data_IF_368644507205
#
_entry.id   IF_368644507205
#
_cell.length_a   1.000
_cell.length_b   1.000
_cell.length_c   1.000
_cell.angle_alpha   90.00
_cell.angle_beta   90.00
_cell.angle_gamma   90.00
#
_symmetry.space_group_name_H-M   'P 1'
#
loop_
_entity.id
_entity.type
_entity.pdbx_description
1 polymer ?
#
# COMPACT_ATOMS: atom_id res chain seq x y z
N UNK A 1 -46.91 7.58 -27.22
CA UNK A 1 -45.98 8.42 -27.14
C UNK A 1 -45.93 8.67 -26.09
N UNK A 2 -46.40 8.76 -25.00
CA UNK A 2 -45.91 8.91 -23.16
C UNK A 2 -45.66 8.05 -22.67
N UNK A 3 -46.38 6.55 -23.32
CA UNK A 3 -45.76 5.58 -22.22
C UNK A 3 -44.04 4.83 -22.43
N UNK A 4 -43.48 5.27 -23.81
CA UNK A 4 -42.10 4.96 -23.74
C UNK A 4 -41.07 5.55 -23.11
N UNK A 5 -41.56 7.05 -23.02
CA UNK A 5 -40.38 7.72 -22.30
C UNK A 5 -40.29 7.72 -20.46
N UNK A 6 -40.97 7.14 -20.12
CA UNK A 6 -41.33 6.81 -18.82
C UNK A 6 -40.39 5.58 -18.36
N UNK A 7 -40.25 4.11 -19.33
CA UNK A 7 -39.73 3.28 -19.43
C UNK A 7 -38.14 3.49 -19.46
N UNK A 8 -37.78 4.57 -20.47
CA UNK A 8 -36.38 5.12 -20.36
C UNK A 8 -35.79 5.96 -19.21
N UNK A 9 -36.72 6.64 -18.68
CA UNK A 9 -36.10 7.62 -17.21
C UNK A 9 -36.04 6.68 -16.38
N UNK A 10 -36.63 5.28 -16.44
CA UNK A 10 -36.75 4.51 -15.12
C UNK A 10 -35.30 3.59 -15.39
N UNK A 11 -34.98 3.18 -16.46
CA UNK A 11 -33.65 2.23 -16.64
C UNK A 11 -32.61 3.61 -16.49
N UNK A 12 -32.60 4.61 -16.74
CA UNK A 12 -31.28 5.68 -16.25
C UNK A 12 -30.70 6.06 -14.57
N UNK A 13 -32.28 5.86 -13.75
CA UNK A 13 -32.37 6.11 -12.61
C UNK A 13 -31.86 5.00 -11.71
N UNK A 14 -31.74 3.83 -12.03
CA UNK A 14 -31.28 3.03 -11.35
C UNK A 14 -29.68 2.33 -11.61
N UNK A 15 -29.35 3.38 -12.50
CA UNK A 15 -27.87 3.48 -12.59
C UNK A 15 -26.65 3.94 -12.41
N UNK A 16 -27.58 5.31 -11.04
CA UNK A 16 -26.75 5.93 -10.23
C UNK A 16 -27.10 5.67 -8.82
N UNK A 17 -27.50 4.33 -8.20
CA UNK A 17 -27.08 3.82 -7.06
C UNK A 17 -25.70 3.67 -6.74
N UNK A 18 -24.84 4.61 -5.66
CA UNK A 18 -23.94 4.23 -5.58
C UNK A 18 -23.90 2.73 -4.56
N UNK A 19 -23.41 2.17 -4.98
CA UNK A 19 -22.97 0.34 -4.83
C UNK A 19 -21.57 1.01 -3.34
N UNK A 20 -21.74 1.01 -2.37
CA UNK A 20 -20.83 0.98 -1.46
C UNK A 20 -19.73 -0.11 -2.09
N UNK A 21 -18.48 0.71 -1.74
CA UNK A 21 -17.04 -0.19 -2.75
C UNK A 21 -17.06 -1.08 -0.68
N UNK A 22 -17.77 -2.60 -1.30
CA UNK A 22 -17.19 -3.30 -0.09
C UNK A 22 -15.27 -3.16 0.44
N UNK A 23 -15.26 -2.90 1.75
CA UNK A 23 -13.84 -2.90 1.62
C UNK A 23 -13.77 -4.42 1.70
N UNK A 24 -12.37 -4.97 0.75
CA UNK A 24 -11.98 -5.97 0.21
C UNK A 24 -11.78 -7.04 2.09
N UNK A 25 -12.88 -7.74 2.25
CA UNK A 25 -12.53 -8.55 3.42
C UNK A 25 -11.65 -9.21 3.19
N UNK A 26 -10.75 -9.10 4.26
CA UNK A 26 -9.35 -10.07 4.13
C UNK A 26 -9.35 -11.15 5.15
N UNK A 27 -8.88 -12.14 5.27
CA UNK A 27 -9.01 -13.33 6.48
C UNK A 27 -8.17 -12.91 7.36
N UNK A 28 -7.16 -12.46 6.93
CA UNK A 28 -5.50 -12.21 7.60
C UNK A 28 -5.08 -11.25 7.60
N UNK A 29 -4.42 -10.70 8.73
CA UNK A 29 -3.61 -9.32 8.03
C UNK A 29 -1.81 -9.75 8.76
N UNK A 30 -1.03 -10.24 7.63
CA UNK A 30 0.75 -10.75 8.49
C UNK A 30 1.11 -9.29 7.37
N UNK A 31 2.34 -8.83 8.56
CA UNK A 31 3.65 -8.09 8.46
C UNK A 31 4.51 -8.55 8.88
N UNK A 32 5.46 -8.04 7.91
CA UNK A 32 7.18 -8.11 8.03
C UNK A 32 7.80 -6.87 7.60
N UNK A 33 9.12 -6.77 8.49
CA UNK A 33 9.49 -5.28 8.45
C UNK A 33 10.19 -5.25 9.84
N UNK A 34 11.02 -4.00 9.86
CA UNK A 34 11.21 -3.27 10.75
C UNK A 34 10.89 -2.95 12.41
N UNK A 35 11.79 -1.89 13.15
CA UNK A 35 10.94 -1.16 13.85
C UNK A 35 9.61 -0.17 13.32
N UNK A 36 10.21 0.06 12.54
CA UNK A 36 8.05 1.00 11.83
C UNK A 36 7.26 0.02 12.08
N UNK A 37 7.19 -1.41 11.87
CA UNK A 37 6.20 -2.03 11.99
C UNK A 37 6.29 -2.89 13.20
N UNK A 38 7.12 -3.12 14.20
CA UNK A 38 6.89 -3.93 15.17
C UNK A 38 6.22 -3.73 16.32
N UNK A 39 5.37 -4.59 16.80
CA UNK A 39 4.37 -4.38 17.47
C UNK A 39 4.49 -5.00 19.27
N UNK A 40 5.94 -5.37 19.28
CA UNK A 40 6.46 -5.40 20.30
C UNK A 40 7.51 -7.27 20.28
N UNK A 41 7.89 -7.75 19.03
CA UNK A 41 8.83 -8.54 19.00
C UNK A 41 10.10 -8.55 19.57
N UNK A 42 10.58 -6.98 19.11
CA UNK A 42 12.46 -6.92 19.52
C UNK A 42 12.09 -6.79 21.21
N UNK A 43 11.35 -6.18 21.39
CA UNK A 43 10.60 -6.12 23.03
C UNK A 43 10.64 -7.32 23.88
N UNK A 44 10.27 -8.06 23.52
CA UNK A 44 10.41 -9.76 24.25
C UNK A 44 11.18 -10.58 23.95
N UNK A 45 12.40 -10.25 23.08
CA UNK A 45 13.42 -10.91 23.22
C UNK A 45 14.45 -10.65 23.59
N UNK A 46 14.15 -9.25 23.83
CA UNK A 46 15.35 -8.62 24.71
C UNK A 46 14.99 -8.14 26.14
N UNK A 47 14.08 -8.38 26.74
CA UNK A 47 13.83 -8.16 27.97
C UNK A 47 15.15 -9.37 29.33
N UNK A 48 15.85 -9.90 28.51
CA UNK A 48 16.91 -10.65 29.48
C UNK A 48 18.12 -9.72 29.16
N UNK A 49 18.16 -8.83 28.56
CA UNK A 49 19.45 -8.01 28.11
C UNK A 49 20.00 -6.79 29.35
N UNK A 50 21.43 -6.94 29.76
CA UNK A 50 21.65 -5.71 30.86
C UNK A 50 21.10 -4.56 30.68
N UNK A 51 20.84 -4.01 29.60
CA UNK A 51 20.57 -2.84 29.24
C UNK A 51 18.78 -2.51 29.26
N UNK A 52 18.32 -3.86 29.45
CA UNK A 52 16.62 -3.76 29.49
C UNK A 52 16.20 -4.19 28.11
N UNK A 53 14.42 -4.39 27.81
CA UNK A 53 14.26 -4.20 26.66
C UNK A 53 14.12 -3.22 25.89
N UNK A 54 14.22 -3.68 24.43
CA UNK A 54 14.41 -2.83 23.68
C UNK A 54 12.72 -2.69 22.53
N UNK A 55 12.37 -1.47 22.00
CA UNK A 55 12.64 -0.11 22.87
C UNK A 55 12.68 -0.10 24.60
N UNK A 56 12.98 0.64 25.22
CA UNK A 56 12.75 1.03 26.77
C UNK A 56 11.26 1.45 26.67
N UNK A 57 10.50 0.71 27.80
CA UNK A 57 9.05 1.24 27.98
C UNK A 57 8.67 1.36 29.48
N UNK A 58 8.40 2.77 30.12
CA UNK A 58 8.34 4.01 29.38
C UNK A 58 9.65 4.45 28.54
N UNK A 59 9.95 5.85 27.64
CA UNK A 59 8.73 6.28 27.16
C UNK A 59 7.75 5.37 25.83
N UNK A 60 8.47 4.19 24.86
CA UNK A 60 7.92 3.79 23.86
C UNK A 60 6.62 2.92 24.93
N UNK A 61 6.12 3.07 23.22
CA UNK A 61 4.54 2.35 23.98
C UNK A 61 4.42 1.11 24.13
N UNK A 62 4.69 0.07 24.72
CA UNK A 62 4.51 -1.57 24.90
C UNK A 62 5.55 -2.18 23.79
N UNK A 63 6.54 -1.87 23.79
CA UNK A 63 7.67 -2.70 22.76
C UNK A 63 7.32 -1.90 21.39
N UNK A 64 6.84 -1.03 21.21
CA UNK A 64 6.73 -0.27 19.87
C UNK A 64 7.52 0.61 19.47
N UNK A 65 8.31 1.09 18.68
CA UNK A 65 9.02 2.78 18.49
C UNK A 65 8.58 3.99 18.51
N UNK A 66 7.58 4.15 19.41
CA UNK A 66 6.66 4.89 19.24
C UNK A 66 5.89 5.16 20.34
N UNK A 67 5.18 6.32 20.42
CA UNK A 67 4.71 6.97 21.89
C UNK A 67 2.94 6.29 22.06
N UNK A 68 3.13 5.16 21.09
CA UNK A 68 1.59 4.74 21.21
C UNK A 68 1.48 4.05 19.85
N UNK A 69 0.00 3.71 19.66
CA UNK A 69 -0.09 2.57 18.18
C UNK A 69 0.70 3.10 17.04
N UNK A 70 1.26 1.95 16.32
CA UNK A 70 1.65 2.39 14.79
C UNK A 70 0.98 1.86 14.19
N UNK A 71 1.21 2.06 12.57
CA UNK A 71 0.56 1.82 11.27
C UNK A 71 -0.06 0.40 11.31
N UNK A 72 0.82 -0.44 11.86
CA UNK A 72 -0.08 -2.14 11.97
C UNK A 72 -0.95 -2.21 12.77
N UNK A 73 -1.06 -1.19 13.66
CA UNK A 73 -1.95 -1.14 14.79
C UNK A 73 -3.59 -0.87 14.71
N UNK A 74 -3.26 0.84 13.68
CA UNK A 74 -4.19 1.37 13.46
C UNK A 74 -4.99 0.83 12.39
N UNK A 75 -3.97 0.13 11.25
CA UNK A 75 -4.75 -0.94 9.68
C UNK A 75 -5.41 -2.31 10.51
N UNK A 76 -4.70 -2.31 11.23
CA UNK A 76 -5.34 -4.07 12.11
C UNK A 76 -6.62 -3.49 12.56
N UNK A 77 -7.25 -2.72 13.50
CA UNK A 77 -7.82 -1.94 13.84
C UNK A 77 -9.33 -1.73 12.69
N UNK A 78 -8.84 -1.21 11.78
CA UNK A 78 -9.65 -0.76 10.96
C UNK A 78 -10.11 -1.86 9.78
N UNK A 79 -9.53 -3.06 9.85
CA UNK A 79 -9.60 -3.93 8.98
C UNK A 79 -10.37 -5.15 9.75
N UNK A 80 -10.24 -5.09 11.35
CA UNK A 80 -11.04 -5.83 12.54
C UNK A 80 -9.53 -7.14 12.36
N UNK A 81 -8.62 -7.31 12.03
CA UNK A 81 -7.59 -8.18 12.37
C UNK A 81 -5.93 -7.78 12.54
N UNK A 82 -6.19 -7.26 14.46
CA UNK A 82 -5.03 -7.12 14.81
C UNK A 82 -4.41 -8.09 14.95
N UNK A 83 -2.75 -8.18 14.23
CA UNK A 83 -1.86 -9.38 14.37
C UNK A 83 -1.12 -9.46 15.30
N UNK A 84 -1.31 -11.11 15.89
CA UNK A 84 -0.41 -11.42 17.22
C UNK A 84 0.99 -11.52 16.77
N UNK A 85 2.29 -10.79 17.80
CA UNK A 85 3.54 -10.81 17.75
C UNK A 85 3.77 -12.35 17.37
N UNK A 86 4.92 -12.75 16.52
CA UNK A 86 5.79 -14.08 16.65
C UNK A 86 5.89 -14.91 17.47
N UNK A 87 6.35 -13.86 18.59
CA UNK A 87 7.20 -14.08 19.91
C UNK A 87 6.41 -14.59 20.65
N UNK A 88 4.82 -14.15 20.91
CA UNK A 88 3.90 -13.93 21.60
C UNK A 88 3.05 -15.50 21.41
N UNK A 89 3.16 -16.01 19.84
CA UNK A 89 2.80 -16.99 19.55
C UNK A 89 3.48 -18.43 20.19
N UNK A 90 4.92 -18.01 19.75
CA UNK A 90 5.80 -19.01 20.25
C UNK A 90 5.89 -19.24 22.01
N UNK A 91 5.97 -18.35 22.86
CA UNK A 91 5.59 -18.46 24.01
C UNK A 91 4.44 -18.65 24.63
N UNK A 92 3.44 -18.12 23.97
CA UNK A 92 1.70 -19.59 24.53
C UNK A 92 1.51 -19.82 23.69
N UNK A 93 2.50 -21.33 23.20
CA UNK A 93 2.08 -22.16 22.70
C UNK A 93 1.36 -22.08 21.89
N UNK A 94 1.13 -21.30 20.79
CA UNK A 94 -0.07 -21.25 20.40
C UNK A 94 0.24 -21.14 18.44
N UNK A 95 -0.21 -22.50 18.00
CA UNK A 95 -0.09 -22.68 16.49
C UNK A 95 -1.08 -21.99 15.58
N UNK A 96 -2.09 -21.17 16.34
CA UNK A 96 -2.74 -20.31 14.89
C UNK A 96 -3.36 -18.69 15.65
N UNK A 97 -3.10 -17.84 14.95
CA UNK A 97 -3.64 -16.70 15.14
C UNK A 97 -4.34 -16.69 14.14
N UNK A 98 -6.18 -16.35 14.30
CA UNK A 98 -6.83 -15.97 13.06
C UNK A 98 -6.79 -14.56 12.26
N UNK A 99 -6.60 -13.61 12.68
CA UNK A 99 -6.17 -12.16 12.82
C UNK A 99 -5.15 -11.76 11.97
N UNK A 100 -4.09 -12.93 11.96
CA UNK A 100 -2.83 -12.49 11.02
C UNK A 100 -1.69 -12.63 12.40
N UNK A 101 -0.45 -12.87 11.94
CA UNK A 101 1.05 -12.83 12.65
C UNK A 101 1.94 -11.56 11.85
N UNK A 102 2.18 -10.57 13.19
CA UNK A 102 3.28 -9.74 12.77
C UNK A 102 4.41 -9.91 13.13
N UNK A 103 5.88 -10.35 12.11
CA UNK A 103 6.93 -11.25 12.03
C UNK A 103 7.59 -10.02 11.52
N UNK A 104 7.46 -8.93 12.14
CA UNK A 104 8.95 -7.82 12.17
C UNK A 104 8.96 -7.26 13.01
N UNK A 105 10.60 -6.90 13.62
CA UNK A 105 11.42 -7.03 14.43
C UNK A 105 12.28 -5.87 14.17
N UNK A 106 12.40 -5.16 15.56
CA UNK A 106 13.14 -3.28 15.65
C UNK A 106 14.59 -3.99 15.07
N UNK A 107 15.45 -2.70 13.95
CA UNK A 107 16.42 -2.58 14.06
C UNK A 107 16.74 -4.15 12.55
N UNK A 108 15.89 -4.59 12.20
CA UNK A 108 15.98 -5.83 10.57
C UNK A 108 16.62 -4.55 9.86
N UNK A 109 17.37 -5.55 9.11
CA UNK A 109 17.63 -5.05 7.88
C UNK A 109 17.16 -5.65 6.75
N UNK A 110 17.24 -5.11 5.44
CA UNK A 110 16.63 -5.55 4.30
C UNK A 110 16.37 -6.98 4.08
N UNK A 111 17.62 -7.82 4.51
CA UNK A 111 18.31 -9.22 3.72
C UNK A 111 18.00 -10.14 4.93
N UNK A 112 19.43 -9.98 5.70
CA UNK A 112 19.65 -11.18 6.98
C UNK A 112 19.78 -10.47 8.00
N UNK A 113 19.25 -10.40 8.62
CA UNK A 113 19.74 -10.49 10.65
C UNK A 113 19.61 -8.73 11.10
N UNK A 114 20.00 -8.38 11.95
CA UNK A 114 19.70 -6.76 12.41
C UNK A 114 20.84 -6.18 12.86
N UNK A 115 20.74 -4.78 12.70
CA UNK A 115 22.23 -3.72 12.77
C UNK A 115 22.47 -3.99 14.15
N UNK A 116 21.76 -3.75 15.45
CA UNK A 116 21.76 -3.92 16.56
C UNK A 116 22.60 -5.18 17.47
N UNK A 117 22.65 -6.52 15.90
CA UNK A 117 23.14 -7.61 16.70
C UNK A 117 23.25 -8.57 17.49
N UNK A 118 21.26 -8.09 17.77
CA UNK A 118 21.00 -9.16 18.51
C UNK A 118 20.69 -10.30 18.03
N UNK A 119 20.99 -11.49 18.60
CA UNK A 119 20.89 -13.14 18.22
C UNK A 119 19.56 -13.28 17.62
N UNK A 120 19.49 -14.13 16.94
CA UNK A 120 18.36 -14.77 16.56
C UNK A 120 16.98 -13.59 16.08
N UNK A 121 17.35 -12.57 16.01
CA UNK A 121 16.75 -11.26 15.05
C UNK A 121 16.81 -11.22 13.73
N UNK A 122 15.25 -11.75 12.73
CA UNK A 122 15.83 -11.83 11.55
C UNK A 122 15.74 -10.65 10.79
N UNK A 123 16.76 -10.57 9.54
CA UNK A 123 16.35 -9.22 8.46
C UNK A 123 15.17 -9.95 8.12
N UNK A 124 14.37 -8.47 7.15
CA UNK A 124 12.61 -8.85 6.42
C UNK A 124 12.84 -10.11 5.47
N UNK A 125 13.82 -9.99 4.93
CA UNK A 125 13.28 -11.31 4.13
C UNK A 125 13.81 -12.84 4.56
N UNK A 126 14.25 -12.97 5.85
CA UNK A 126 14.71 -14.04 6.66
C UNK A 126 12.83 -13.97 6.93
N UNK A 127 12.44 -13.35 7.51
CA UNK A 127 11.18 -12.86 8.12
C UNK A 127 10.28 -13.86 7.13
N UNK A 128 10.18 -13.03 5.85
CA UNK A 128 8.91 -13.91 4.54
C UNK A 128 9.71 -15.12 4.42
N UNK A 129 10.85 -15.56 4.50
CA UNK A 129 10.93 -17.32 4.18
C UNK A 129 11.15 -17.65 4.97
N UNK A 130 10.95 -17.34 6.66
CA UNK A 130 10.56 -17.95 7.49
C UNK A 130 8.81 -18.82 7.59
N UNK A 131 8.49 -17.72 7.33
CA UNK A 131 6.57 -17.95 6.94
C UNK A 131 6.72 -18.82 5.52
N UNK A 132 7.28 -18.20 4.99
CA UNK A 132 6.96 -19.00 3.33
C UNK A 132 7.26 -20.77 3.25
N UNK A 133 9.01 -20.38 3.54
CA UNK A 133 8.87 -21.95 3.92
C UNK A 133 8.35 -23.54 3.93
N UNK A 134 7.38 -23.67 5.02
CA UNK A 134 6.34 -24.55 5.44
C UNK A 134 5.47 -24.66 4.26
N UNK A 135 5.22 -24.10 3.82
CA UNK A 135 4.37 -24.03 2.73
C UNK A 135 5.05 -24.46 1.14
N UNK A 136 5.61 -23.81 0.90
CA UNK A 136 6.76 -24.03 -0.37
C UNK A 136 6.86 -25.63 0.13
N UNK A 137 7.74 -26.04 0.87
CA UNK A 137 8.35 -27.60 1.13
C UNK A 137 7.12 -28.52 0.86
N UNK A 138 5.92 -28.11 1.10
CA UNK A 138 4.81 -29.13 1.51
C UNK A 138 4.07 -28.76 0.22
N UNK A 139 4.07 -27.81 -0.69
CA UNK A 139 3.74 -27.76 -2.11
C UNK A 139 1.94 -27.15 -1.42
N UNK A 140 2.49 -26.59 -0.11
CA UNK A 140 0.40 -26.02 -0.01
C UNK A 140 0.87 -24.63 -0.01
N UNK A 141 -0.36 -23.73 -0.07
CA UNK A 141 -0.29 -22.34 -0.38
C UNK A 141 -0.74 -21.95 0.50
N UNK A 142 -0.32 -20.02 0.73
CA UNK A 142 -0.51 -19.58 1.91
C UNK A 142 -2.19 -19.00 1.73
N UNK A 143 -2.92 -18.18 2.32
CA UNK A 143 -4.05 -17.64 2.49
C UNK A 143 -4.32 -16.56 1.06
N UNK A 144 -4.92 -17.47 0.26
CA UNK A 144 -5.29 -16.22 -1.05
C UNK A 144 -5.68 -15.12 -0.82
N UNK A 145 -6.65 -14.86 0.55
CA UNK A 145 -7.67 -13.68 0.93
C UNK A 145 -6.92 -13.08 2.06
N UNK A 146 -5.38 -13.06 1.98
CA UNK A 146 -4.87 -12.97 3.34
C UNK A 146 -4.37 -11.63 2.73
N UNK A 147 -4.19 -10.60 3.82
CA UNK A 147 -3.67 -9.18 3.47
C UNK A 147 -1.71 -9.06 3.68
N UNK A 148 -0.81 -9.47 2.96
CA UNK A 148 0.15 -9.61 3.76
C UNK A 148 1.51 -8.43 3.09
N UNK A 149 2.06 -7.65 4.18
CA UNK A 149 2.39 -6.30 4.35
C UNK A 149 4.43 -6.63 4.77
N UNK A 150 4.89 -5.74 3.65
CA UNK A 150 6.22 -5.46 3.51
C UNK A 150 6.81 -4.09 3.99
N UNK A 151 7.20 -3.79 4.79
CA UNK A 151 8.12 -2.25 4.76
C UNK A 151 9.34 -2.73 5.61
N UNK A 152 10.62 -2.32 4.44
CA UNK A 152 11.88 -2.58 5.12
C UNK A 152 12.92 -1.80 4.45
N UNK A 153 14.10 -1.78 4.43
CA UNK A 153 15.03 -1.11 3.76
C UNK A 153 16.01 0.07 4.48
N UNK A 154 15.43 0.68 5.23
CA UNK A 154 15.60 2.13 5.92
C UNK A 154 16.95 1.66 6.73
N UNK A 155 16.87 0.70 7.82
CA UNK A 155 18.03 0.80 8.58
C UNK A 155 19.35 -0.31 7.62
N UNK A 156 19.61 -0.56 6.55
CA UNK A 156 20.41 -0.68 5.41
C UNK A 156 21.31 0.60 5.37
N UNK A 157 20.12 1.66 5.08
CA UNK A 157 20.94 2.99 4.83
C UNK A 157 21.67 3.82 6.31
N UNK A 158 20.66 3.59 7.18
CA UNK A 158 21.13 4.43 8.00
C UNK A 158 21.99 3.75 9.38
N UNK A 159 22.37 2.78 9.26
CA UNK A 159 22.87 1.96 9.90
C UNK A 159 23.88 0.73 9.63
N UNK A 160 24.24 1.22 8.46
CA UNK A 160 25.10 0.02 7.48
C UNK A 160 26.57 0.87 6.70
N UNK A 161 27.80 0.25 6.88
CA UNK A 161 28.86 1.24 6.79
C UNK A 161 28.73 1.58 4.81
N UNK A 162 28.36 0.33 4.47
CA UNK A 162 28.29 0.26 2.78
C UNK A 162 26.88 0.54 2.09
N UNK A 163 26.11 1.01 2.26
CA UNK A 163 24.70 1.00 2.02
C UNK A 163 24.34 0.70 0.18
N UNK A 164 24.04 -0.36 0.05
CA UNK A 164 23.94 -0.71 -1.56
C UNK A 164 22.15 -1.05 -1.73
N UNK A 165 21.80 0.31 -2.71
CA UNK A 165 20.69 0.32 -2.85
C UNK A 165 19.71 -0.75 -4.13
N UNK A 166 20.73 -1.55 -4.75
CA UNK A 166 21.01 -2.42 -5.51
C UNK A 166 20.39 -4.27 -4.79
N UNK A 167 21.01 -3.76 -4.04
CA UNK A 167 20.85 -4.72 -3.14
C UNK A 167 19.94 -5.18 -1.73
N UNK A 168 19.56 -3.72 -1.37
CA UNK A 168 18.40 -3.16 -0.53
C UNK A 168 16.90 -3.55 -0.65
N UNK A 169 16.86 -3.19 -2.44
CA UNK A 169 15.98 -2.97 -3.36
C UNK A 169 15.39 -4.41 -3.70
N UNK A 170 16.54 -5.40 -4.05
CA UNK A 170 16.49 -6.38 -4.21
C UNK A 170 16.11 -7.22 -3.21
N UNK A 171 16.41 -6.82 -2.13
CA UNK A 171 16.09 -8.18 -1.04
C UNK A 171 14.50 -7.97 -0.55
N UNK A 172 14.14 -6.57 -0.56
CA UNK A 172 12.76 -6.24 -0.51
C UNK A 172 11.52 -6.46 -2.11
N UNK A 173 12.39 -6.83 -2.91
CA UNK A 173 11.25 -7.55 -4.06
C UNK A 173 11.64 -9.30 -4.07
N UNK A 174 12.47 -9.46 -3.21
CA UNK A 174 12.73 -10.67 -3.21
C UNK A 174 11.41 -11.49 -2.04
N UNK A 175 11.70 -10.69 -0.95
CA UNK A 175 10.32 -11.26 -0.32
C UNK A 175 8.97 -10.95 -0.50
N UNK A 176 8.78 -9.79 -1.60
CA UNK A 176 7.35 -9.63 -2.33
C UNK A 176 7.19 -10.84 -3.05
N UNK A 177 8.43 -11.11 -3.96
CA UNK A 177 8.05 -12.68 -4.99
C UNK A 177 8.01 -13.63 -4.22
N UNK A 178 8.71 -14.03 -2.80
CA UNK A 178 8.35 -15.44 -2.10
C UNK A 178 6.99 -15.82 -1.90
N UNK A 179 6.32 -14.77 -1.39
CA UNK A 179 5.27 -14.07 -1.26
C UNK A 179 4.11 -14.51 -2.25
N UNK A 180 4.06 -14.03 -3.35
CA UNK A 180 3.82 -14.14 -4.55
C UNK A 180 3.69 -16.27 -5.17
N UNK A 181 4.85 -16.33 -4.72
CA UNK A 181 5.08 -17.61 -5.33
C UNK A 181 4.90 -18.76 -3.96
N UNK A 182 4.00 -18.06 -2.74
CA UNK A 182 3.61 -18.91 -1.49
C UNK A 182 2.10 -19.13 -2.06
N UNK A 183 1.58 -18.07 -2.79
CA UNK A 183 0.15 -17.74 -2.83
C UNK A 183 -0.52 -16.90 -2.60
N UNK A 184 0.14 -15.68 -2.16
CA UNK A 184 -0.52 -14.65 -1.39
C UNK A 184 -0.67 -13.61 -2.87
N UNK A 185 -1.90 -13.16 -2.72
CA UNK A 185 -2.58 -12.46 -3.75
C UNK A 185 -2.86 -11.17 -3.07
N UNK A 186 -2.47 -10.52 -2.02
CA UNK A 186 -2.46 -9.32 -1.77
C UNK A 186 -1.61 -9.04 -1.05
N UNK A 187 -0.44 -7.50 -1.50
CA UNK A 187 0.74 -7.38 -0.91
C UNK A 187 0.92 -5.88 -1.00
N UNK A 188 0.70 -5.57 0.36
CA UNK A 188 1.02 -4.61 0.67
C UNK A 188 2.34 -3.66 0.59
N UNK A 189 3.22 -3.00 0.07
CA UNK A 189 4.45 -2.72 -0.13
C UNK A 189 4.66 -1.32 0.19
N UNK A 190 5.28 -0.71 1.16
CA UNK A 190 5.69 0.50 1.35
C UNK A 190 6.81 1.19 0.89
N UNK A 191 6.99 2.01 -0.16
CA UNK A 191 8.41 2.66 0.11
C UNK A 191 9.02 3.80 1.46
N UNK A 192 9.68 3.95 1.31
CA UNK A 192 10.23 4.65 2.46
C UNK A 192 10.44 6.34 2.28
N UNK A 193 9.94 6.88 3.55
CA UNK A 193 10.13 8.40 3.79
C UNK A 193 11.55 9.05 3.37
N UNK A 194 11.59 10.21 2.77
CA UNK A 194 13.15 10.81 2.62
C UNK A 194 13.81 10.73 4.26
N UNK A 195 14.76 9.62 3.87
CA UNK A 195 15.71 9.63 5.04
C UNK A 195 16.44 10.79 5.68
N UNK A 196 16.46 11.63 4.87
CA UNK A 196 17.65 12.87 4.58
C UNK A 196 17.06 13.99 5.39
N UNK A 197 15.05 13.91 5.83
CA UNK A 197 14.77 14.77 6.42
C UNK A 197 14.16 14.03 8.33
N UNK A 198 15.11 12.88 8.50
CA UNK A 198 15.33 12.50 9.75
C UNK A 198 16.02 13.44 10.59
N UNK A 199 15.77 13.04 11.74
CA UNK A 199 16.91 14.37 12.52
C UNK A 199 18.20 13.82 13.22
N UNK A 200 17.66 12.48 12.95
CA UNK A 200 19.18 11.77 13.10
C UNK A 200 20.28 12.11 11.82
N UNK A 201 19.69 12.33 10.51
CA UNK A 201 20.69 12.46 9.08
C UNK A 201 20.57 13.79 8.94
N UNK A 202 19.37 14.63 9.37
CA UNK A 202 19.49 16.13 9.75
C UNK A 202 21.10 16.80 10.51
N UNK A 203 21.28 15.97 11.37
CA UNK A 203 22.19 16.72 12.27
C UNK A 203 23.29 15.93 12.15
N UNK A 204 23.54 15.80 11.18
CA UNK A 204 25.12 15.03 10.43
C UNK A 204 25.36 15.74 9.33
N UNK A 205 24.22 16.88 8.56
CA UNK A 205 24.92 17.83 7.58
C UNK A 205 24.14 17.04 6.55
N UNK A 206 24.51 15.37 6.30
CA UNK A 206 24.17 14.70 4.94
C UNK A 206 22.81 14.66 4.65
N UNK A 207 22.04 15.44 4.42
CA UNK A 207 20.47 14.95 4.14
C UNK A 207 20.27 15.83 2.67
N UNK A 208 21.13 16.00 1.78
CA UNK A 208 21.13 15.55 0.58
C UNK A 208 21.46 14.31 -0.53
N UNK A 209 22.41 13.61 0.40
CA UNK A 209 23.02 12.58 0.28
C UNK A 209 21.91 11.58 0.44
N UNK A 210 21.17 11.41 1.35
CA UNK A 210 20.24 10.19 2.29
C UNK A 210 18.67 10.90 0.87
N UNK A 211 18.54 12.11 0.79
CA UNK A 211 17.15 12.38 0.43
C UNK A 211 17.36 11.43 -1.11
N UNK A 212 18.68 11.59 -1.80
CA UNK A 212 19.32 10.83 -3.18
C UNK A 212 18.74 9.89 -3.01
N UNK A 213 19.80 9.11 -2.27
CA UNK A 213 19.39 7.72 -1.62
C UNK A 213 17.97 7.27 -1.85
N UNK A 214 17.52 7.38 -0.65
CA UNK A 214 16.24 7.13 -0.89
C UNK A 214 15.36 7.68 -1.80
N UNK A 215 15.60 8.65 -2.94
CA UNK A 215 14.79 8.77 -4.02
C UNK A 215 14.95 7.12 -4.97
N UNK A 216 16.57 6.89 -5.00
CA UNK A 216 16.83 5.95 -5.91
C UNK A 216 16.67 4.69 -5.58
N UNK A 217 16.58 4.49 -3.96
CA UNK A 217 15.62 3.21 -3.41
C UNK A 217 14.13 3.10 -4.09
N UNK A 218 13.27 4.45 -3.63
CA UNK A 218 12.16 4.25 -3.82
C UNK A 218 11.32 4.48 -6.21
N UNK A 219 12.27 4.56 -6.45
CA UNK A 219 12.20 4.31 -8.04
C UNK A 219 13.23 3.16 -8.42
N UNK A 220 14.05 2.38 -7.94
CA UNK A 220 14.33 1.14 -7.71
C UNK A 220 13.34 0.45 -7.65
N UNK A 221 12.76 0.51 -6.16
CA UNK A 221 11.29 -0.69 -5.88
C UNK A 221 10.43 -0.34 -7.02
N UNK A 222 9.80 0.56 -6.96
CA UNK A 222 8.97 1.24 -8.07
C UNK A 222 9.13 0.09 -9.54
N UNK A 223 10.30 0.14 -9.82
CA UNK A 223 11.00 -0.53 -10.84
C UNK A 223 10.48 -2.33 -10.96
N UNK A 224 11.04 -2.45 -9.73
CA UNK A 224 11.06 -4.05 -9.22
C UNK A 224 9.58 -4.27 -9.22
N UNK A 225 8.82 -4.09 -8.42
CA UNK A 225 6.99 -3.82 -7.85
C UNK A 225 6.47 -3.41 -9.43
N UNK A 226 6.63 -2.89 -10.38
CA UNK A 226 5.82 -3.12 -11.90
C UNK A 226 5.84 -4.53 -12.76
N UNK A 227 7.39 -4.87 -12.53
CA UNK A 227 7.54 -6.46 -12.94
C UNK A 227 7.28 -7.32 -12.40
N UNK A 228 7.01 -7.40 -10.74
CA UNK A 228 6.47 -8.47 -9.88
C UNK A 228 4.54 -8.21 -10.61
N UNK A 229 4.22 -6.89 -10.76
CA UNK A 229 2.89 -6.95 -10.82
C UNK A 229 2.31 -7.42 -11.88
N UNK A 230 3.25 -8.04 -12.88
CA UNK A 230 2.86 -8.87 -14.50
C UNK A 230 2.38 -10.00 -14.12
N UNK A 231 2.78 -10.86 -12.82
CA UNK A 231 2.23 -12.05 -12.40
C UNK A 231 0.97 -12.38 -12.12
N UNK A 232 0.22 -13.36 -13.34
CA UNK A 232 -1.17 -13.34 -12.78
C UNK A 232 -1.69 -13.62 -11.50
N UNK A 233 -2.14 -12.85 -11.05
CA UNK A 233 -3.16 -13.19 -9.75
C UNK A 233 -2.89 -13.19 -8.52
N UNK A 234 -1.14 -11.77 -8.77
CA UNK A 234 -0.85 -10.91 -8.13
C UNK A 234 -1.56 -9.50 -7.68
N UNK A 235 -1.43 -8.77 -6.74
CA UNK A 235 -2.64 -7.82 -6.34
C UNK A 235 -1.03 -7.23 -5.15
N UNK A 236 -0.02 -6.17 -5.90
CA UNK A 236 0.58 -5.47 -5.60
C UNK A 236 -0.06 -3.93 -5.05
N UNK A 237 0.11 -3.75 -3.82
CA UNK A 237 -0.86 -2.79 -3.33
C UNK A 237 0.32 -1.61 -2.63
N UNK A 238 1.31 -0.61 -3.72
CA UNK A 238 2.14 0.28 -3.09
C UNK A 238 1.56 1.19 -2.34
N UNK A 239 2.22 1.87 -1.40
CA UNK A 239 2.05 3.12 -0.69
C UNK A 239 2.78 3.66 -0.66
N UNK A 240 2.61 4.95 -0.77
CA UNK A 240 3.46 6.19 -0.89
C UNK A 240 3.95 6.61 0.39
N UNK A 241 4.07 6.15 1.05
CA UNK A 241 5.10 7.09 2.47
C UNK A 241 5.69 8.68 2.36
N UNK A 242 6.25 8.74 1.08
CA UNK A 242 7.45 9.58 0.59
C UNK A 242 6.36 10.69 0.53
N UNK A 243 5.59 10.79 -0.53
CA UNK A 243 4.82 11.42 -0.79
C UNK A 243 3.84 12.41 0.68
N UNK A 244 3.50 11.19 1.14
CA UNK A 244 2.46 11.26 2.75
C UNK A 244 3.49 12.38 3.52
N UNK A 245 5.19 11.94 3.63
CA UNK A 245 5.87 12.75 4.69
C UNK A 245 6.48 14.26 4.04
N UNK A 246 6.16 14.12 2.92
CA UNK A 246 6.45 15.48 1.91
C UNK A 246 5.30 16.35 1.90
N UNK A 247 4.30 15.92 1.95
CA UNK A 247 2.79 16.61 2.60
C UNK A 247 3.02 17.05 3.69
N UNK A 248 2.87 16.66 4.53
CA UNK A 248 3.43 16.40 6.42
C UNK A 248 4.50 18.11 6.30
N UNK A 249 5.59 17.46 5.90
CA UNK A 249 6.58 18.72 6.04
C UNK A 249 6.41 20.01 5.55
N UNK A 250 5.65 19.84 4.16
CA UNK A 250 5.41 21.33 3.52
C UNK A 250 4.04 21.84 4.09
N UNK A 251 3.22 21.54 4.74
CA UNK A 251 1.85 21.45 5.70
C UNK A 251 1.86 21.33 7.16
N UNK A 252 2.45 21.34 8.02
CA UNK A 252 2.67 20.57 9.00
C UNK A 252 1.06 20.76 9.92
N UNK A 253 0.87 21.83 10.01
CA UNK A 253 -0.94 22.28 10.53
C UNK A 253 -1.77 21.90 10.24
N UNK A 254 -1.83 21.28 8.93
CA UNK A 254 -2.95 20.68 8.33
C UNK A 254 -2.90 19.15 8.42
N UNK A 255 -2.04 19.18 9.19
CA UNK A 255 -1.92 17.02 9.66
C UNK A 255 -1.52 17.53 11.06
N UNK A 256 -1.82 18.51 11.97
CA UNK A 256 -1.98 18.36 13.02
C UNK A 256 -0.17 18.29 14.23
N UNK A 257 0.63 18.73 13.22
CA UNK A 257 2.06 18.74 13.93
C UNK A 257 2.68 20.76 13.88
N UNK A 258 2.89 20.86 15.19
CA UNK A 258 3.92 21.84 15.06
C UNK A 258 5.23 21.85 14.83
N UNK A 259 5.96 20.81 15.47
CA UNK A 259 7.46 20.01 14.70
C UNK A 259 7.51 18.81 14.22
N UNK A 260 7.88 19.37 13.10
CA UNK A 260 8.31 18.35 12.06
C UNK A 260 9.56 17.89 11.70
N UNK A 261 10.63 18.55 12.38
CA UNK A 261 12.03 18.37 12.32
C UNK A 261 12.99 18.16 13.46
N UNK A 262 12.44 18.34 14.90
CA UNK A 262 13.35 17.91 15.74
C UNK A 262 12.67 16.57 16.31
N UNK A 263 13.10 15.71 17.15
CA UNK A 263 12.73 14.22 17.94
C UNK A 263 11.99 14.97 19.04
N UNK A 264 11.14 14.59 19.77
CA UNK A 264 10.56 14.25 20.47
C UNK A 264 11.10 14.14 21.97
N UNK A 265 11.85 12.74 21.85
CA UNK A 265 12.86 11.59 22.67
C UNK A 265 13.88 12.09 22.19
N UNK A 266 15.23 12.62 23.20
CA UNK A 266 16.72 12.84 22.59
C UNK A 266 17.20 12.01 23.82
N UNK A 267 17.94 10.99 23.35
CA UNK A 267 19.16 10.59 23.92
C UNK A 267 19.45 9.14 22.91
N UNK A 268 20.19 7.89 23.17
CA UNK A 268 20.56 6.63 22.74
C UNK A 268 19.81 6.16 23.23
N UNK A 269 18.72 5.52 22.13
CA UNK A 269 18.12 3.99 22.41
C UNK A 269 18.78 3.40 23.02
N UNK A 270 19.60 2.69 21.86
CA UNK A 270 20.31 0.81 22.01
C UNK A 270 21.39 1.40 23.64
N UNK A 271 21.46 2.15 24.21
CA UNK A 271 22.08 2.45 25.52
C UNK A 271 21.16 2.76 26.35
N UNK A 272 20.01 2.45 26.00
CA UNK A 272 18.78 3.14 27.17
C UNK A 272 18.91 4.35 27.75
N UNK A 273 19.84 5.32 27.02
CA UNK A 273 20.05 6.42 27.91
C UNK A 273 19.52 8.00 27.04
N UNK A 274 18.07 7.77 27.86
CA UNK A 274 17.21 8.96 27.53
C UNK A 274 17.54 10.51 28.72
N UNK A 275 17.75 11.58 27.39
CA UNK A 275 17.89 12.43 28.46
C UNK A 275 16.82 13.69 28.40
N UNK A 276 16.12 13.43 27.43
CA UNK A 276 14.66 14.13 27.38
C UNK A 276 13.34 13.64 26.88
N UNK A 277 12.56 14.10 26.90
CA UNK A 277 11.25 13.63 26.30
C UNK A 277 10.28 14.83 26.40
N UNK A 278 9.59 15.33 25.06
CA UNK A 278 8.50 16.49 25.01
C UNK A 278 7.35 16.25 26.08
N UNK A 279 6.56 17.31 26.39
CA UNK A 279 5.27 16.88 26.91
C UNK A 279 4.13 16.64 25.83
N UNK A 280 4.33 16.74 24.91
CA UNK A 280 2.96 16.22 23.59
C UNK A 280 3.56 15.86 22.35
N UNK A 281 3.90 14.31 22.59
CA UNK A 281 4.64 13.57 21.48
C UNK A 281 3.36 13.77 20.48
N UNK A 282 2.30 13.51 20.37
CA UNK A 282 1.47 14.22 19.16
C UNK A 282 1.62 15.22 18.57
N UNK A 283 2.19 16.29 18.67
CA UNK A 283 2.56 17.46 18.38
C UNK A 283 3.92 17.31 17.10
N UNK A 284 4.85 16.29 17.44
CA UNK A 284 5.57 15.83 16.93
C UNK A 284 5.63 15.08 15.71
N UNK A 285 6.41 15.32 14.81
CA UNK A 285 6.42 14.19 13.25
C UNK A 285 7.51 13.02 13.60
N UNK A 286 8.19 13.62 14.53
CA UNK A 286 9.52 12.68 14.79
C UNK A 286 9.33 12.30 16.36
N UNK A 287 9.10 11.12 16.66
CA UNK A 287 9.12 10.71 18.06
C UNK A 287 10.28 10.77 18.97
N UNK A 288 11.21 9.81 18.02
CA UNK A 288 12.83 9.97 18.12
C UNK A 288 13.42 10.60 16.90
N UNK A 289 14.92 9.96 16.81
CA UNK A 289 15.47 10.56 15.94
C UNK A 289 15.48 10.02 14.36
N UNK A 290 14.81 8.79 14.50
CA UNK A 290 14.30 8.32 13.32
C UNK A 290 12.75 7.95 13.06
N UNK A 291 12.02 7.48 14.07
CA UNK A 291 10.85 7.15 14.16
C UNK A 291 9.40 7.77 14.22
N UNK A 292 8.63 7.71 13.59
CA UNK A 292 7.78 8.74 13.72
C UNK A 292 6.58 8.20 15.01
N UNK A 293 5.96 9.26 15.47
CA UNK A 293 5.07 9.61 16.35
C UNK A 293 3.88 8.53 15.82
N UNK A 294 2.95 8.56 16.72
CA UNK A 294 1.83 7.60 16.51
C UNK A 294 0.97 8.40 15.63
N UNK A 295 0.62 10.06 15.81
CA UNK A 295 0.24 10.30 14.95
C UNK A 295 0.47 10.48 13.71
N UNK A 296 1.63 10.29 13.36
CA UNK A 296 2.56 9.73 12.18
C UNK A 296 2.10 9.14 11.79
N UNK A 297 1.92 7.56 12.63
CA UNK A 297 1.77 6.28 12.04
C UNK A 297 0.30 6.20 11.77
N UNK A 298 -0.75 7.08 12.65
CA UNK A 298 -1.76 6.88 11.96
C UNK A 298 -2.23 7.08 10.61
N UNK A 299 -1.46 8.28 9.76
CA UNK A 299 -1.59 8.98 8.77
C UNK A 299 -0.91 8.06 8.08
N UNK A 300 0.35 6.90 8.24
CA UNK A 300 0.38 5.87 7.38
C UNK A 300 -0.41 4.92 7.33
N UNK A 301 -1.00 4.47 8.30
CA UNK A 301 -1.90 3.82 8.05
C UNK A 301 -3.57 4.06 7.08
N UNK A 302 -3.99 5.32 7.61
CA UNK A 302 -5.08 5.77 6.66
C UNK A 302 -4.66 5.77 5.28
N UNK A 303 -3.43 6.11 4.66
CA UNK A 303 -3.13 6.03 3.25
C UNK A 303 -2.65 4.85 2.77
N UNK A 304 -2.83 3.61 3.89
CA UNK A 304 -2.29 2.69 3.32
C UNK A 304 -3.89 1.96 3.19
N UNK A 305 -4.67 1.92 4.05
CA UNK A 305 -6.28 1.78 3.52
C UNK A 305 -6.90 2.32 2.63
N UNK A 306 -6.35 3.23 2.43
CA UNK A 306 -6.70 4.29 0.96
C UNK A 306 -6.38 3.29 -0.37
N UNK A 307 -4.82 3.24 -0.60
CA UNK A 307 -4.52 2.21 -1.34
C UNK A 307 -5.30 0.99 -1.70
N UNK A 308 -5.32 0.53 -0.62
CA UNK A 308 -6.06 -1.18 -0.24
C UNK A 308 -7.84 -0.70 -1.28
N UNK A 309 -8.30 0.48 -0.96
CA UNK A 309 -9.91 0.80 -1.34
C UNK A 309 -9.56 0.96 -2.76
N UNK A 310 -8.32 1.41 -3.11
CA UNK A 310 -8.20 2.45 -4.60
C UNK A 310 -8.13 1.25 -5.39
N UNK A 311 -7.25 0.21 -5.23
CA UNK A 311 -6.79 -1.32 -6.03
C UNK A 311 -8.61 -2.46 -6.01
N UNK A 312 -9.09 -2.24 -4.88
CA UNK A 312 -10.46 -2.80 -4.88
C UNK A 312 -11.52 -2.20 -5.90
N UNK A 313 -11.34 -1.36 -6.05
CA UNK A 313 -12.38 -0.52 -6.92
C UNK A 313 -12.04 -0.76 -8.45
N UNK A 314 -13.28 -1.80 -9.43
CA UNK A 314 -12.68 -2.44 -10.59
C UNK A 314 -12.51 -1.21 -11.69
N UNK A 315 -12.21 -0.31 -12.45
CA UNK A 315 -11.76 0.61 -13.24
C UNK A 315 -13.38 1.19 -14.16
N UNK A 316 -14.24 1.42 -13.50
CA UNK A 316 -15.47 1.56 -13.53
C UNK A 316 -15.45 2.69 -14.51
N UNK A 317 -14.71 3.71 -15.00
CA UNK A 317 -14.64 4.74 -15.61
C UNK A 317 -14.43 3.90 -17.42
N UNK A 318 -13.89 2.89 -18.03
CA UNK A 318 -13.52 1.78 -19.04
C UNK A 318 -14.79 0.99 -19.57
N UNK A 319 -15.50 0.46 -18.05
CA UNK A 319 -16.83 -0.79 -18.58
C UNK A 319 -17.88 0.66 -18.77
N UNK A 320 -18.11 1.98 -18.20
CA UNK A 320 -18.80 2.93 -18.42
C UNK A 320 -18.85 3.54 -19.32
N UNK A 321 -17.71 3.57 -20.16
CA UNK A 321 -17.31 4.20 -21.16
C UNK A 321 -17.60 3.41 -22.32
N UNK A 322 -16.99 2.20 -22.28
CA UNK A 322 -17.71 1.13 -23.59
C UNK A 322 -19.45 0.90 -23.41
N UNK A 323 -19.86 1.05 -22.59
CA UNK A 323 -21.21 1.06 -22.30
C UNK A 323 -21.99 1.81 -22.75
N UNK A 324 -21.39 3.23 -22.64
CA UNK A 324 -21.89 4.87 -23.19
C UNK A 324 -21.40 5.03 -24.96
N UNK A 325 -20.49 4.03 -24.89
CA UNK A 325 -20.09 4.31 -26.59
C UNK A 325 -20.55 3.21 -27.26
N UNK A 326 -21.83 1.74 -26.61
CA UNK A 326 -22.45 0.86 -27.26
C UNK A 326 -23.65 1.46 -27.56
N UNK A 327 -24.27 2.01 -26.61
CA UNK A 327 -25.42 2.70 -26.04
C UNK A 327 -25.46 4.06 -27.47
N UNK A 328 -24.73 4.78 -27.36
CA UNK A 328 -24.35 5.82 -28.56
C UNK A 328 -24.16 5.08 -30.28
N UNK A 329 -23.44 3.85 -30.43
CA UNK A 329 -23.51 3.21 -31.39
C UNK A 329 -24.86 2.72 -31.80
N UNK A 330 -25.24 2.11 -30.86
CA UNK A 330 -26.89 1.65 -31.27
C UNK A 330 -27.96 2.25 -31.78
N UNK A 331 -27.85 3.84 -30.27
CA UNK A 331 -28.71 4.58 -31.19
C UNK A 331 -28.47 5.27 -32.69
N UNK A 332 -27.30 5.17 -32.84
CA UNK A 332 -27.20 5.82 -34.56
C UNK A 332 -27.46 4.58 -35.62
N UNK A 333 -27.17 3.90 -35.28
CA UNK A 333 -27.64 2.85 -36.06
C UNK A 333 -29.16 2.66 -36.24
N UNK A 334 -29.81 2.90 -35.13
CA UNK A 334 -31.32 3.10 -35.17
C UNK A 334 -31.74 4.50 -36.10
N UNK A 335 -30.99 5.61 -35.54
CA UNK A 335 -31.25 6.37 -36.45
C UNK A 335 -31.03 6.26 -37.90
N UNK A 336 -30.09 5.84 -38.51
CA UNK A 336 -29.71 5.55 -39.46
C UNK A 336 -30.92 4.64 -40.52
N UNK A 337 -31.21 3.80 -39.66
CA UNK A 337 -32.72 2.60 -40.41
C UNK A 337 -33.51 3.07 -40.53
N UNK A 338 -33.99 4.02 -39.41
CA UNK A 338 -35.18 5.48 -39.58
C UNK A 338 -35.03 5.94 -40.53
N UNK A 339 -33.99 6.27 -41.36
CA UNK A 339 -34.05 7.22 -42.39
C UNK A 339 -33.89 6.81 -43.40
N UNK A 340 -33.24 5.11 -43.49
CA UNK A 340 -33.29 4.83 -45.41
C UNK A 340 -35.25 4.39 -45.07
N UNK A 341 -35.68 4.06 -43.78
CA UNK A 341 -37.13 3.90 -44.39
C UNK A 341 -38.12 4.88 -44.88
N UNK A 342 -37.76 6.06 -44.75
CA UNK A 342 -38.50 7.29 -45.25
C UNK A 342 -38.19 8.55 -46.48
N UNK A 343 -37.41 7.07 -47.59
CA UNK A 343 -36.82 7.69 -48.59
C UNK A 343 -37.71 7.18 -49.59
N UNK A 344 -39.09 8.04 -49.84
CA UNK A 344 -40.27 7.77 -50.83
C UNK A 344 -39.58 6.97 -52.13
N UNK A 345 -40.18 5.95 -52.57
CA UNK A 345 -39.48 5.51 -54.47
C UNK A 345 -40.36 6.52 -55.49
N UNK A 346 -40.01 7.38 -56.16
CA UNK A 346 -40.37 8.34 -56.78
C UNK A 346 -40.40 7.38 -57.99
N UNK A 347 -41.76 6.89 -58.15
CA UNK A 347 -42.21 6.25 -59.58
C UNK A 347 -42.03 6.91 -60.60
N UNK A 348 -41.30 6.79 -61.89
CA UNK A 348 -40.73 7.53 -63.21
C UNK A 348 -41.88 6.98 -63.72
N UNK A 349 -43.15 7.91 -64.15
CA UNK A 349 -43.94 7.28 -65.03
C UNK A 349 -43.36 8.20 -66.32
N UNK A 350 -43.26 7.16 -67.49
CA UNK A 350 -42.90 6.96 -68.72
C UNK A 350 -44.44 7.12 -69.70
N UNK A 351 -44.34 8.57 -70.16
CA UNK A 351 -45.34 8.70 -70.91
C UNK A 351 -44.99 8.66 -72.57
N UNK A 352 -45.67 7.70 -73.13
CA UNK A 352 -45.53 7.05 -74.39
C UNK A 352 -46.59 8.63 -75.59
N UNK A 353 -45.38 9.49 -76.01
CA UNK A 353 -46.22 10.11 -77.10
C UNK A 353 -45.70 10.01 -78.42
N UNK A 354 -46.95 8.87 -79.31
CA UNK A 354 -46.67 8.89 -80.66
C UNK A 354 -46.49 9.87 -81.09
N UNK A 355 -45.93 9.86 -82.30
CA UNK A 355 -45.69 11.34 -83.49
C UNK A 355 -45.80 10.55 -84.55
N UNK A 356 -46.84 10.82 -85.58
CA UNK A 356 -46.71 10.12 -86.69
C UNK A 356 -46.03 10.96 -87.97
N UNK A 357 -45.56 10.21 -88.47
CA UNK A 357 -44.89 11.20 -89.87
C UNK A 357 -45.51 12.14 -91.13
N UNK A 358 -44.97 13.02 -91.49
CA UNK A 358 -45.22 13.56 -92.87
C UNK A 358 -43.97 13.56 -93.88
N UNK A 359 -44.18 13.00 -94.64
CA UNK A 359 -43.96 13.25 -95.94
C UNK A 359 -43.68 14.42 -96.54
N UNK A 360 -42.87 15.02 -97.69
CA UNK A 360 -42.28 15.59 -99.04
C UNK A 360 -41.41 17.45 -98.77
N UNK A 361 -40.40 16.94 -99.44
CA UNK A 361 -40.28 16.73 -101.16
C UNK A 361 -38.40 16.62 -101.41
#
# INVERSE_FOLDING_TARGET
>A
MKKELVTAGFALLSLTVPLKASAADFSQFVVFGDSLSDTGNLFNVTQGLPTGPLPPDPPYFQGRFSNDKIWVDYLGDNLGLPPTTITDLIVQLRTTAPEGVNYAFGGSLSGQGNFLNVPGVPGVLEQVGSFTQPFLTNNQKVDPNGLYAVWGGANDYLFTQNPDVTQTVKNVSDSVGLLAQAGAKNILVFNLPDLGKTPLVSATGNTNAFTTLTNNHNAALAAALGQLSNTPGVNIIPVDVDSLFNRVLANPSEFGFTNVTAPCVVGDLVQGVLTSVCNNPNDFLFFDSVHPSSSAHKLVADTALASIRAKSVPERSTALSLLALGVGAAAMLQRKQKNLALTPVASQVVSKHSSRAVVER
#
